data_IF_641457328811
#
_entry.id   IF_641457328811
#
_cell.length_a   1.000
_cell.length_b   1.000
_cell.length_c   1.000
_cell.angle_alpha   90.00
_cell.angle_beta   90.00
_cell.angle_gamma   90.00
#
_symmetry.space_group_name_H-M   'P 1'
#
loop_
_entity.id
_entity.type
_entity.pdbx_description
1 polymer ?
#
# COMPACT_ATOMS: atom_id res chain seq x y z
N UNK A 1 -19.60 65.35 18.56
CA UNK A 1 -20.69 64.65 18.26
C UNK A 1 -20.55 64.64 16.91
N UNK A 2 -20.63 63.31 16.42
CA UNK A 2 -20.37 61.80 16.66
C UNK A 2 -19.58 60.79 15.75
N UNK A 3 -18.90 60.06 16.66
CA UNK A 3 -17.83 59.06 16.18
C UNK A 3 -18.57 57.62 16.05
N UNK A 4 -18.98 57.10 14.57
CA UNK A 4 -20.02 56.27 14.32
C UNK A 4 -18.62 54.84 14.29
N UNK A 5 -18.74 53.95 15.35
CA UNK A 5 -17.86 52.65 15.10
C UNK A 5 -18.46 51.71 14.55
N UNK A 6 -18.18 51.91 13.42
CA UNK A 6 -18.59 50.19 12.66
C UNK A 6 -17.86 49.18 13.41
N UNK A 7 -18.78 47.99 14.39
CA UNK A 7 -18.57 46.99 14.78
C UNK A 7 -18.49 46.11 13.75
N UNK A 8 -17.46 45.43 13.07
CA UNK A 8 -17.35 44.21 12.69
C UNK A 8 -17.72 42.93 13.22
N UNK A 9 -18.83 43.10 13.62
CA UNK A 9 -18.80 41.46 14.43
C UNK A 9 -18.57 40.00 12.94
N UNK A 10 -17.11 39.80 13.57
CA UNK A 10 -16.78 38.90 12.59
C UNK A 10 -17.10 37.49 13.64
N UNK A 11 -17.92 36.82 12.87
CA UNK A 11 -18.90 35.73 12.79
C UNK A 11 -17.96 34.96 13.15
N UNK A 12 -17.48 34.19 14.45
CA UNK A 12 -16.25 33.03 14.23
C UNK A 12 -17.52 32.10 14.18
N UNK A 13 -17.48 31.21 12.63
CA UNK A 13 -17.91 30.27 12.29
C UNK A 13 -17.00 29.47 13.29
N UNK A 14 -17.63 28.19 13.98
CA UNK A 14 -16.87 27.26 14.89
C UNK A 14 -16.34 26.63 13.56
N UNK A 15 -14.71 26.33 13.81
CA UNK A 15 -13.91 25.27 13.45
C UNK A 15 -14.47 23.94 13.14
N UNK A 16 -15.01 23.44 11.83
CA UNK A 16 -15.15 22.32 11.82
C UNK A 16 -14.37 21.18 12.31
N UNK A 17 -14.56 19.97 13.18
CA UNK A 17 -13.71 18.83 13.94
C UNK A 17 -13.13 18.59 12.75
N UNK A 18 -11.62 18.37 12.98
CA UNK A 18 -10.81 17.77 12.06
C UNK A 18 -11.45 16.36 11.60
N UNK A 19 -11.40 16.32 10.49
CA UNK A 19 -11.78 14.93 9.84
C UNK A 19 -11.53 13.53 10.59
N UNK A 20 -10.28 13.88 11.24
CA UNK A 20 -10.07 12.69 12.06
C UNK A 20 -10.62 12.17 13.70
N UNK A 21 -11.23 13.45 13.48
CA UNK A 21 -11.91 13.04 14.31
C UNK A 21 -13.62 12.88 15.19
N UNK A 22 -13.86 12.25 14.12
CA UNK A 22 -14.95 11.70 13.57
C UNK A 22 -14.93 10.56 12.61
N UNK A 23 -13.69 9.80 13.26
CA UNK A 23 -13.62 8.46 12.10
C UNK A 23 -14.54 7.68 13.30
N UNK A 24 -14.98 6.22 12.78
CA UNK A 24 -15.88 5.51 13.75
C UNK A 24 -14.70 4.19 14.00
N UNK A 25 -14.99 3.94 15.71
CA UNK A 25 -14.07 3.63 16.54
C UNK A 25 -14.87 1.85 16.21
N UNK A 26 -16.15 1.32 16.62
CA UNK A 26 -16.85 0.26 16.76
C UNK A 26 -16.98 -0.46 15.68
N UNK A 27 -16.27 0.14 14.28
CA UNK A 27 -17.12 -1.20 13.31
C UNK A 27 -16.15 -2.47 13.42
N UNK A 28 -16.39 -3.40 13.01
CA UNK A 28 -15.86 -4.62 12.53
C UNK A 28 -15.27 -4.28 10.78
N UNK A 29 -14.28 -4.73 10.10
CA UNK A 29 -14.04 -4.34 8.80
C UNK A 29 -13.93 -5.81 8.29
N UNK A 30 -13.99 -7.08 9.19
CA UNK A 30 -13.34 -8.14 8.58
C UNK A 30 -14.16 -8.76 7.41
N UNK A 31 -15.73 -8.71 7.21
CA UNK A 31 -16.43 -8.83 6.14
C UNK A 31 -16.04 -8.11 5.08
N UNK A 32 -15.87 -7.00 5.20
CA UNK A 32 -15.78 -5.68 3.67
C UNK A 32 -13.79 -5.87 3.29
N UNK A 33 -13.24 -6.57 3.84
CA UNK A 33 -11.88 -6.23 3.27
C UNK A 33 -11.81 -7.37 2.48
N UNK A 34 -12.69 -8.49 2.49
CA UNK A 34 -12.40 -9.87 1.49
C UNK A 34 -13.08 -9.30 0.41
N UNK A 35 -14.05 -8.05 0.44
CA UNK A 35 -14.52 -7.80 -0.80
C UNK A 35 -13.76 -7.91 -2.43
N UNK A 36 -13.75 -8.34 -2.91
CA UNK A 36 -12.90 -8.37 -4.17
C UNK A 36 -13.12 -6.95 -5.33
N UNK A 37 -12.14 -6.21 -5.37
CA UNK A 37 -11.89 -5.14 -6.37
C UNK A 37 -11.57 -5.53 -7.57
N UNK A 38 -11.66 -4.53 -8.66
CA UNK A 38 -10.85 -4.58 -9.41
C UNK A 38 -9.55 -3.48 -9.55
N UNK A 39 -8.71 -3.95 -9.35
CA UNK A 39 -7.33 -2.70 -9.15
C UNK A 39 -6.12 -3.07 -9.87
N UNK A 40 -5.51 -2.13 -10.70
CA UNK A 40 -4.79 -1.99 -11.51
C UNK A 40 -4.14 -3.29 -12.46
N UNK A 41 -4.96 -4.06 -13.43
CA UNK A 41 -5.34 -4.77 -13.70
C UNK A 41 -5.42 -6.69 -13.08
N UNK A 42 -5.57 -6.37 -11.57
CA UNK A 42 -5.96 -7.78 -11.26
C UNK A 42 -7.18 -7.54 -10.00
N UNK A 43 -7.69 -8.46 -9.43
CA UNK A 43 -8.80 -8.69 -8.57
C UNK A 43 -8.57 -8.74 -7.27
N UNK A 44 -7.47 -8.04 -6.33
CA UNK A 44 -7.42 -7.90 -5.15
C UNK A 44 -8.45 -8.13 -4.01
N UNK A 45 -8.59 -8.33 -2.79
CA UNK A 45 -9.44 -7.63 -1.71
C UNK A 45 -9.05 -6.36 -1.53
N UNK A 46 -9.87 -5.03 -0.91
CA UNK A 46 -10.46 -4.49 -0.41
C UNK A 46 -9.50 -4.12 0.03
N UNK A 47 -8.71 -5.12 1.55
CA UNK A 47 -7.60 -4.66 2.55
C UNK A 47 -6.07 -4.45 1.26
N UNK A 48 -5.79 -4.71 0.62
CA UNK A 48 -5.18 -4.63 0.18
C UNK A 48 -4.75 -3.33 -1.12
N UNK A 49 -6.13 -2.88 -1.60
CA UNK A 49 -5.98 -1.42 -2.00
C UNK A 49 -5.87 -0.72 -1.34
N UNK A 50 -6.99 -0.77 0.23
CA UNK A 50 -6.96 0.44 0.41
C UNK A 50 -5.19 0.80 1.43
N UNK A 51 -4.90 -0.54 1.52
CA UNK A 51 -3.64 -0.37 2.25
C UNK A 51 -2.58 0.49 1.05
N UNK A 52 -2.45 -0.02 -0.25
CA UNK A 52 -1.78 0.31 -1.13
C UNK A 52 -2.19 2.13 -1.18
N UNK A 53 -3.62 2.32 -1.22
CA UNK A 53 -4.28 3.55 -1.69
C UNK A 53 -3.65 5.19 -0.41
N UNK A 54 -3.41 4.24 1.29
CA UNK A 54 -3.16 4.81 1.82
C UNK A 54 -1.73 5.42 2.33
N UNK A 55 -0.95 4.14 1.72
CA UNK A 55 0.67 4.59 1.74
C UNK A 55 0.99 5.11 0.69
N UNK A 56 0.42 5.13 -0.28
CA UNK A 56 0.63 5.77 -1.93
C UNK A 56 1.31 7.25 -1.52
N UNK A 57 -0.49 7.26 -0.32
CA UNK A 57 -0.52 8.94 -0.40
C UNK A 57 -0.02 9.42 0.66
N UNK A 58 -0.26 9.07 2.24
CA UNK A 58 0.62 9.45 2.96
C UNK A 58 1.70 9.36 3.66
N UNK A 59 2.30 7.83 2.45
CA UNK A 59 3.70 7.21 3.00
C UNK A 59 3.66 6.17 4.31
N UNK A 60 2.20 5.64 4.77
CA UNK A 60 2.32 5.25 5.66
C UNK A 60 1.15 4.27 6.12
N UNK A 61 1.29 2.84 5.65
CA UNK A 61 0.48 1.93 5.86
C UNK A 61 -0.80 1.89 7.31
N UNK A 62 -0.23 2.87 8.35
CA UNK A 62 -1.31 2.79 9.31
C UNK A 62 -0.71 4.12 10.13
N UNK A 63 -1.62 5.21 8.69
CA UNK A 63 -1.07 6.60 8.57
C UNK A 63 -1.98 7.05 10.27
N UNK A 64 -1.49 7.75 11.43
CA UNK A 64 -1.89 8.11 12.38
C UNK A 64 -2.28 7.16 13.09
N UNK A 65 -1.83 5.83 13.07
CA UNK A 65 -2.40 4.38 13.81
C UNK A 65 -3.91 4.43 13.24
N UNK A 66 -4.64 4.62 12.21
CA UNK A 66 -5.65 4.25 12.00
C UNK A 66 -5.22 3.02 10.79
N UNK A 67 -6.66 2.15 10.80
CA UNK A 67 -6.82 1.16 10.13
C UNK A 67 -6.87 1.48 8.49
N UNK A 68 -6.62 0.85 7.60
CA UNK A 68 -5.95 1.21 5.78
C UNK A 68 -7.26 1.18 5.52
N UNK A 69 -8.07 0.62 6.07
CA UNK A 69 -9.49 0.11 5.25
C UNK A 69 -10.54 1.26 5.85
N UNK A 70 -10.49 1.42 7.12
CA UNK A 70 -11.06 2.42 8.10
C UNK A 70 -10.91 4.02 7.11
N UNK A 71 -9.56 4.21 7.11
CA UNK A 71 -9.32 5.35 6.10
C UNK A 71 -9.34 5.64 5.06
N UNK A 72 -9.76 4.63 3.95
CA UNK A 72 -10.20 4.55 2.81
C UNK A 72 -11.80 4.74 2.44
N UNK A 73 -12.62 3.86 3.56
CA UNK A 73 -13.57 4.23 3.72
C UNK A 73 -14.30 5.32 3.96
N UNK A 74 -13.61 6.56 5.16
CA UNK A 74 -13.29 7.30 5.55
C UNK A 74 -13.07 8.49 3.90
N UNK A 75 -11.83 8.76 3.10
CA UNK A 75 -11.75 9.24 2.28
C UNK A 75 -12.78 9.18 1.05
N UNK A 76 -13.11 7.85 1.26
CA UNK A 76 -14.82 7.59 0.06
C UNK A 76 -15.61 8.50 0.73
N UNK A 77 -16.40 8.51 2.11
CA UNK A 77 -18.01 8.53 2.15
C UNK A 77 -17.94 9.96 2.78
N UNK A 78 -16.30 10.89 2.75
CA UNK A 78 -16.69 11.88 3.66
C UNK A 78 -15.49 13.12 2.45
N UNK A 79 -15.55 12.81 1.11
CA UNK A 79 -14.44 13.44 0.33
C UNK A 79 -14.33 14.72 0.53
N UNK A 80 -15.24 15.71 1.08
CA UNK A 80 -14.99 17.16 1.12
C UNK A 80 -14.35 17.23 2.25
N UNK A 81 -14.67 16.68 3.41
CA UNK A 81 -13.71 16.45 4.90
C UNK A 81 -12.29 16.64 4.63
N UNK A 82 -12.06 15.43 4.02
CA UNK A 82 -10.90 14.74 3.88
C UNK A 82 -9.83 15.20 2.75
N UNK A 83 -10.70 15.92 1.94
CA UNK A 83 -9.59 17.03 1.11
C UNK A 83 -9.18 18.68 1.59
N UNK A 84 -9.31 18.33 2.91
CA UNK A 84 -9.01 19.49 3.74
C UNK A 84 -7.82 19.26 4.55
N UNK A 85 -7.62 17.85 5.19
CA UNK A 85 -6.91 17.44 6.02
C UNK A 85 -5.41 17.48 5.55
N UNK A 86 -4.62 17.69 6.53
CA UNK A 86 -2.92 17.42 5.87
C UNK A 86 -2.41 15.55 5.72
N UNK A 87 -2.65 15.06 4.58
CA UNK A 87 -2.29 14.19 3.84
C UNK A 87 -0.98 13.95 3.35
N UNK A 88 -0.62 14.86 2.34
CA UNK A 88 0.94 14.17 1.46
C UNK A 88 1.72 15.34 2.53
N UNK A 89 2.85 14.41 2.62
CA UNK A 89 3.84 14.32 2.79
C UNK A 89 5.02 14.95 1.98
N UNK A 90 5.51 16.03 2.01
CA UNK A 90 6.52 17.15 1.04
C UNK A 90 7.54 16.96 1.99
N UNK A 91 8.32 16.37 2.03
CA UNK A 91 9.59 16.18 3.45
C UNK A 91 10.97 17.40 2.92
N UNK A 92 11.07 16.96 1.66
CA UNK A 92 12.19 17.69 1.21
C UNK A 92 12.50 19.29 1.02
N UNK A 93 12.87 20.22 1.65
CA UNK A 93 12.70 21.54 1.87
C UNK A 93 13.06 22.39 0.45
N UNK A 94 14.04 21.73 -0.01
CA UNK A 94 14.10 22.49 -1.63
C UNK A 94 13.20 22.31 -2.92
N UNK A 95 12.68 21.17 -2.61
CA UNK A 95 11.32 20.63 -3.58
C UNK A 95 10.03 21.66 -3.04
N UNK A 96 10.25 22.01 -1.69
CA UNK A 96 8.79 22.88 -1.30
C UNK A 96 9.19 24.55 -1.68
N UNK A 97 10.65 24.83 -1.70
CA UNK A 97 11.37 25.87 -2.14
C UNK A 97 10.91 26.41 -3.46
N UNK A 98 10.83 25.17 -4.19
CA UNK A 98 11.23 24.95 -5.90
C UNK A 98 9.66 25.54 -6.56
N UNK A 99 8.80 25.02 -5.49
CA UNK A 99 7.65 24.32 -5.66
C UNK A 99 6.71 26.04 -5.10
N UNK A 100 7.49 26.87 -4.20
CA UNK A 100 7.03 27.99 -3.44
C UNK A 100 5.74 27.55 -2.55
N UNK A 101 5.79 26.40 -2.17
CA UNK A 101 5.22 25.76 -0.97
C UNK A 101 5.32 26.53 0.23
N UNK A 102 4.66 26.45 1.95
CA UNK A 102 5.13 27.64 2.77
C UNK A 102 5.79 26.47 3.65
N UNK A 103 7.39 27.20 3.69
CA UNK A 103 8.62 26.62 4.65
C UNK A 103 7.79 25.76 5.86
N UNK A 104 6.89 26.42 6.42
CA UNK A 104 6.54 26.01 8.12
C UNK A 104 5.62 24.72 7.90
N UNK A 105 5.50 23.98 6.74
CA UNK A 105 4.70 22.60 6.84
C UNK A 105 5.70 21.77 6.22
N UNK A 106 5.41 20.63 6.64
CA UNK A 106 5.77 18.98 5.97
C UNK A 106 4.58 18.69 4.93
N UNK A 107 3.37 19.00 4.97
CA UNK A 107 2.06 17.99 5.40
C UNK A 107 1.46 18.56 4.61
N UNK A 108 0.80 18.36 3.53
CA UNK A 108 -0.42 19.21 2.39
C UNK A 108 -1.73 18.70 2.30
N UNK A 109 -2.72 19.07 2.35
CA UNK A 109 -4.08 18.61 1.91
C UNK A 109 -4.07 18.53 0.44
N UNK A 110 -5.28 17.47 0.31
CA UNK A 110 -5.03 17.77 -1.56
C UNK A 110 -5.82 18.98 -2.23
N UNK A 111 -6.57 20.02 -0.87
CA UNK A 111 -7.48 21.32 -1.24
C UNK A 111 -6.15 22.39 -1.64
N UNK A 112 -5.24 22.11 -0.77
CA UNK A 112 -3.83 23.33 -0.64
C UNK A 112 -3.16 23.21 -1.69
N UNK A 113 -2.89 21.51 -2.64
CA UNK A 113 -1.97 21.45 -3.35
C UNK A 113 -2.65 21.28 -5.13
N UNK A 114 -4.18 21.29 -5.41
CA UNK A 114 -4.81 21.96 -6.34
C UNK A 114 -5.68 23.06 -6.81
N UNK A 115 -4.82 23.71 -5.67
CA UNK A 115 -4.99 25.45 -5.64
C UNK A 115 -3.96 26.32 -6.10
N UNK A 116 -3.03 25.21 -5.79
CA UNK A 116 -1.73 26.07 -6.19
C UNK A 116 -0.77 25.83 -7.53
N UNK A 117 -1.13 26.94 -7.81
CA UNK A 117 -0.78 27.51 -9.64
C UNK A 117 0.52 27.12 -10.29
N UNK A 118 0.89 27.24 -9.59
CA UNK A 118 2.50 27.17 -9.93
C UNK A 118 2.63 25.47 -10.09
N UNK A 119 2.15 24.59 -9.13
CA UNK A 119 2.23 22.77 -8.99
C UNK A 119 1.22 22.77 -10.65
N UNK A 120 0.46 23.39 -10.46
CA UNK A 120 -0.91 23.28 -11.68
C UNK A 120 0.05 23.06 -12.94
N UNK A 121 0.74 24.28 -13.07
CA UNK A 121 1.48 24.51 -14.13
C UNK A 121 2.33 23.96 -14.32
N UNK A 122 3.30 23.51 -13.79
CA UNK A 122 3.96 21.88 -13.91
C UNK A 122 3.39 21.11 -14.35
N UNK A 123 2.60 20.84 -13.57
CA UNK A 123 1.76 19.18 -13.82
C UNK A 123 1.19 19.05 -15.26
N UNK A 124 1.01 20.60 -16.03
CA UNK A 124 0.23 20.67 -17.15
C UNK A 124 1.30 20.88 -18.17
N UNK A 125 2.69 21.03 -17.83
CA UNK A 125 3.86 21.07 -18.58
C UNK A 125 3.77 19.45 -18.75
N UNK A 126 4.21 19.01 -17.75
CA UNK A 126 4.63 17.33 -17.87
C UNK A 126 3.69 16.86 -18.95
N UNK A 127 2.58 16.81 -18.55
CA UNK A 127 1.19 15.86 -19.33
C UNK A 127 1.51 16.56 -20.85
N UNK A 128 2.01 17.53 -21.58
CA UNK A 128 2.24 17.97 -22.58
C UNK A 128 3.82 17.36 -23.10
N UNK A 129 4.60 17.29 -22.44
CA UNK A 129 5.84 16.68 -22.40
C UNK A 129 5.63 14.95 -23.25
N UNK A 130 5.57 14.50 -24.44
CA UNK A 130 5.15 13.74 -25.19
C UNK A 130 5.82 12.19 -24.18
N UNK A 131 5.48 11.19 -23.82
CA UNK A 131 5.05 10.09 -23.55
C UNK A 131 6.59 9.54 -23.80
N UNK A 132 7.66 9.44 -22.71
CA UNK A 132 8.47 8.86 -22.75
C UNK A 132 9.94 9.54 -22.65
N UNK A 133 9.85 10.69 -22.41
CA UNK A 133 11.11 11.43 -22.44
C UNK A 133 11.43 11.20 -20.73
N UNK A 134 12.81 11.53 -21.20
CA UNK A 134 13.81 10.97 -19.39
C UNK A 134 13.20 12.13 -18.69
N UNK A 135 12.38 12.07 -17.47
CA UNK A 135 11.66 13.27 -16.66
C UNK A 135 13.67 13.61 -15.46
N UNK A 136 13.44 15.04 -15.64
CA UNK A 136 14.85 15.67 -14.96
C UNK A 136 14.07 15.30 -13.31
N UNK A 137 15.26 15.37 -11.87
CA UNK A 137 14.31 14.99 -10.90
C UNK A 137 13.68 16.06 -10.36
N UNK A 138 13.21 17.15 -10.69
CA UNK A 138 12.27 17.79 -10.39
C UNK A 138 10.73 17.68 -10.86
N UNK A 139 10.32 17.10 -12.43
CA UNK A 139 9.60 16.66 -13.08
C UNK A 139 9.17 15.36 -12.47
N UNK A 140 10.06 14.27 -12.06
CA UNK A 140 9.84 12.68 -11.58
C UNK A 140 8.76 13.47 -10.06
N UNK A 141 9.85 14.02 -9.12
CA UNK A 141 8.93 14.75 -8.06
C UNK A 141 7.62 15.16 -8.40
N UNK A 142 7.30 15.99 -9.24
CA UNK A 142 6.37 16.56 -9.37
C UNK A 142 4.99 15.68 -9.92
N UNK A 143 5.46 14.94 -11.03
CA UNK A 143 5.17 13.73 -11.66
C UNK A 143 4.20 12.85 -10.21
N UNK A 144 5.32 12.46 -9.19
CA UNK A 144 4.63 11.59 -7.76
C UNK A 144 3.88 12.54 -7.43
N UNK A 145 3.66 13.91 -7.07
CA UNK A 145 2.82 14.50 -6.02
C UNK A 145 1.81 14.37 -7.18
N UNK A 146 1.45 14.32 -8.54
CA UNK A 146 0.22 14.64 -9.38
C UNK A 146 -0.02 13.15 -9.21
N UNK A 147 0.61 12.02 -9.31
CA UNK A 147 0.17 10.89 -8.81
C UNK A 147 -0.79 10.79 -7.98
N UNK A 148 -0.44 10.99 -6.33
CA UNK A 148 -1.31 10.91 -5.48
C UNK A 148 -2.39 12.03 -5.43
N UNK A 149 -2.26 13.58 -6.32
CA UNK A 149 -3.83 13.99 -6.59
C UNK A 149 -4.64 13.07 -7.01
N UNK A 150 -4.22 12.85 -8.31
CA UNK A 150 -4.92 11.56 -9.19
C UNK A 150 -5.81 10.90 -8.54
N UNK A 151 -5.17 9.78 -7.47
CA UNK A 151 -5.46 9.26 -6.33
C UNK A 151 -6.59 9.37 -5.50
N UNK A 152 -6.02 9.83 -5.17
CA UNK A 152 -7.19 10.76 -3.98
C UNK A 152 -8.32 11.38 -4.28
N UNK A 153 -8.28 12.31 -5.94
CA UNK A 153 -9.57 12.06 -6.42
C UNK A 153 -10.07 11.57 -6.88
N UNK A 154 -9.71 10.16 -7.38
CA UNK A 154 -10.39 9.00 -8.28
C UNK A 154 -10.98 8.15 -6.70
N UNK A 155 -10.23 8.54 -5.56
CA UNK A 155 -10.90 7.41 -4.04
C UNK A 155 -12.27 8.79 -3.70
N UNK A 156 -12.10 10.18 -3.69
CA UNK A 156 -12.92 11.24 -3.57
C UNK A 156 -14.07 11.01 -4.45
N UNK A 157 -14.20 10.37 -5.68
CA UNK A 157 -15.16 10.12 -6.97
C UNK A 157 -15.81 8.89 -6.86
N UNK A 158 -14.87 7.95 -5.73
CA UNK A 158 -15.74 6.65 -5.63
C UNK A 158 -15.47 5.80 -6.70
N UNK A 159 -14.67 6.05 -7.55
CA UNK A 159 -14.07 5.60 -9.08
C UNK A 159 -13.34 4.74 -8.57
N UNK A 160 -12.29 4.65 -7.64
CA UNK A 160 -11.14 3.34 -7.43
C UNK A 160 -12.24 2.23 -6.87
N UNK A 161 -12.91 2.16 -6.29
CA UNK A 161 -13.62 1.00 -6.06
C UNK A 161 -14.52 0.08 -7.03
N UNK A 162 -13.83 -0.65 -7.70
CA UNK A 162 -14.34 -1.25 -8.54
C UNK A 162 -15.11 -2.89 -8.34
N UNK A 163 -15.90 -3.27 -7.67
CA UNK A 163 -16.68 -4.43 -7.25
C UNK A 163 -17.73 -5.06 -8.32
N UNK A 164 -18.01 -4.27 -8.82
CA UNK A 164 -19.25 -4.64 -10.02
C UNK A 164 -18.78 -5.14 -11.17
N UNK A 165 -18.23 -6.68 -11.09
CA UNK A 165 -18.56 -7.19 -12.73
C UNK A 165 -18.91 -6.95 -14.17
N UNK A 166 -18.32 -6.69 -14.89
CA UNK A 166 -19.73 -6.25 -16.09
C UNK A 166 -18.84 -8.00 -17.10
N UNK A 167 -19.97 -8.79 -17.17
CA UNK A 167 -20.32 -9.80 -17.75
C UNK A 167 -20.20 -10.22 -19.09
N UNK A 168 -20.87 -8.58 -20.21
CA UNK A 168 -20.37 -8.66 -21.37
C UNK A 168 -19.15 -8.14 -21.95
N UNK A 169 -18.09 -7.38 -21.15
CA UNK A 169 -16.78 -6.97 -21.46
C UNK A 169 -15.67 -8.22 -21.74
N UNK A 170 -15.45 -8.63 -22.63
CA UNK A 170 -14.05 -9.28 -22.84
C UNK A 170 -12.90 -9.36 -22.35
N UNK A 171 -12.62 -7.69 -22.17
CA UNK A 171 -11.85 -7.26 -21.37
C UNK A 171 -11.58 -7.90 -20.10
N UNK A 172 -12.80 -8.29 -19.23
CA UNK A 172 -13.28 -8.21 -17.61
C UNK A 172 -13.35 -7.29 -16.74
N UNK A 173 -13.33 -5.96 -17.54
CA UNK A 173 -13.15 -5.09 -16.76
C UNK A 173 -14.84 -5.02 -15.27
N UNK A 174 -14.26 -4.41 -14.59
CA UNK A 174 -15.46 -4.52 -13.61
C UNK A 174 -15.59 -2.65 -13.22
N UNK A 175 -16.79 -2.38 -12.54
CA UNK A 175 -16.94 -1.14 -12.77
C UNK A 175 -17.31 -0.58 -11.27
N UNK A 176 -17.04 0.63 -11.27
CA UNK A 176 -17.27 1.31 -9.73
C UNK A 176 -18.86 1.19 -9.11
N UNK A 177 -19.03 1.67 -7.81
CA UNK A 177 -19.95 1.73 -7.20
C UNK A 177 -20.01 3.09 -6.56
N UNK A 178 -21.26 3.73 -6.68
CA UNK A 178 -22.74 2.93 -7.18
C UNK A 178 -22.52 2.67 -8.93
N UNK A 179 -23.82 1.46 -9.23
CA UNK A 179 -23.35 1.10 -10.85
C UNK A 179 -24.27 1.96 -11.68
N UNK A 180 -23.88 2.47 -12.36
CA UNK A 180 -25.00 3.54 -12.74
C UNK A 180 -25.79 3.05 -13.96
N UNK A 181 -25.80 1.52 -14.07
CA UNK A 181 -26.96 0.99 -15.39
C UNK A 181 -27.07 0.06 -15.26
N UNK A 182 -27.32 -1.46 -14.60
CA UNK A 182 -27.75 -2.48 -14.37
C UNK A 182 -28.96 -3.31 -13.86
N UNK A 183 -29.34 -4.23 -14.36
CA UNK A 183 -31.04 -4.77 -13.40
C UNK A 183 -30.52 -5.00 -11.89
N UNK A 184 -28.83 -5.30 -11.99
CA UNK A 184 -28.82 -6.30 -10.45
C UNK A 184 -28.34 -5.04 -9.69
N UNK A 185 -27.49 -3.99 -10.37
CA UNK A 185 -27.57 -2.49 -9.78
C UNK A 185 -27.74 -2.54 -8.39
N UNK A 186 -29.38 -2.74 -7.77
CA UNK A 186 -30.23 -2.06 -6.94
C UNK A 186 -30.02 -2.49 -5.52
N UNK A 187 -29.56 -4.29 -5.54
CA UNK A 187 -29.47 -4.42 -4.42
C UNK A 187 -27.82 -3.88 -4.04
N UNK A 188 -27.42 -3.99 -4.63
CA UNK A 188 -25.56 -3.74 -4.58
C UNK A 188 -25.59 -2.31 -3.97
N UNK A 189 -26.36 -1.56 -4.79
CA UNK A 189 -26.60 0.33 -4.32
C UNK A 189 -27.16 0.49 -2.89
N UNK A 190 -28.33 -0.16 -2.72
CA UNK A 190 -28.87 -0.34 -1.63
C UNK A 190 -27.67 -0.43 0.13
N UNK A 191 -27.48 -2.02 -0.32
CA UNK A 191 -26.52 -2.67 0.52
C UNK A 191 -24.96 -1.55 0.61
N UNK A 192 -24.59 -0.94 -0.48
CA UNK A 192 -23.83 0.15 -0.29
C UNK A 192 -24.44 1.63 0.15
N UNK A 193 -25.05 1.60 0.19
CA UNK A 193 -25.98 2.98 0.74
C UNK A 193 -25.73 2.80 2.32
N UNK A 194 -26.65 1.67 2.86
CA UNK A 194 -26.98 0.76 4.02
C UNK A 194 -25.32 0.89 4.65
N UNK A 195 -24.72 0.10 4.09
CA UNK A 195 -23.16 0.20 4.42
C UNK A 195 -22.40 1.97 4.93
N UNK A 196 -22.60 2.92 3.69
CA UNK A 196 -22.10 4.15 3.96
C UNK A 196 -23.06 4.86 5.22
N UNK A 197 -23.90 5.07 5.22
CA UNK A 197 -24.83 4.89 6.28
C UNK A 197 -24.66 4.79 7.99
N UNK A 198 -24.64 3.43 8.09
CA UNK A 198 -23.98 2.55 9.57
C UNK A 198 -22.29 3.00 9.40
N UNK A 199 -21.67 3.22 8.31
CA UNK A 199 -20.18 4.04 8.33
C UNK A 199 -20.18 5.29 9.21
N UNK A 200 -21.20 5.94 8.51
CA UNK A 200 -20.89 7.73 9.10
C UNK A 200 -21.79 7.64 10.85
N UNK A 201 -22.78 6.40 10.88
CA UNK A 201 -23.17 6.48 12.19
C UNK A 201 -22.55 5.69 13.18
N UNK A 202 -21.38 5.49 13.01
CA UNK A 202 -20.86 4.21 13.52
C UNK A 202 -21.30 3.22 14.66
N UNK A 203 -22.42 2.34 13.18
CA UNK A 203 -23.41 1.55 14.08
C UNK A 203 -22.92 0.01 13.34
N UNK A 204 -22.00 -0.19 14.59
CA UNK A 204 -21.43 -1.56 14.21
C UNK A 204 -22.28 -3.00 13.53
N UNK A 205 -23.22 -3.06 14.16
CA UNK A 205 -24.48 -3.69 13.56
C UNK A 205 -25.10 -4.12 12.17
N UNK A 206 -25.66 -2.70 11.99
CA UNK A 206 -25.57 -2.78 10.68
C UNK A 206 -24.36 -2.52 9.23
N UNK A 207 -23.55 -1.84 9.69
CA UNK A 207 -22.12 -2.11 8.81
C UNK A 207 -21.87 -3.55 8.89
N UNK A 208 -21.56 -4.64 9.81
CA UNK A 208 -21.61 -5.73 9.71
C UNK A 208 -22.86 -6.88 9.09
N UNK A 209 -23.87 -6.53 9.12
CA UNK A 209 -25.13 -6.60 8.07
C UNK A 209 -24.81 -6.46 6.49
N UNK A 210 -24.84 -5.06 5.92
CA UNK A 210 -24.56 -4.22 5.21
C UNK A 210 -23.62 -4.56 4.30
N UNK A 211 -21.92 -5.16 5.11
CA UNK A 211 -20.99 -5.53 4.76
C UNK A 211 -21.08 -7.25 4.05
N UNK A 212 -22.06 -7.58 4.90
CA UNK A 212 -22.13 -9.29 4.11
C UNK A 212 -23.20 -8.90 2.98
N UNK A 213 -24.01 -8.01 3.14
CA UNK A 213 -25.63 -8.47 2.27
C UNK A 213 -24.56 -7.68 0.61
N UNK A 214 -23.74 -6.79 0.90
CA UNK A 214 -23.09 -6.32 -0.56
C UNK A 214 -21.98 -7.70 -0.98
N UNK A 215 -21.37 -7.84 -0.18
CA UNK A 215 -20.36 -9.16 -0.44
C UNK A 215 -21.48 -10.57 -1.02
N UNK A 216 -22.63 -10.35 -0.44
CA UNK A 216 -23.65 -11.40 -1.26
C UNK A 216 -24.14 -11.33 -1.98
N UNK A 217 -24.61 -10.26 -2.52
CA UNK A 217 -25.60 -9.07 -3.83
C UNK A 217 -24.24 -9.35 -4.61
N UNK A 218 -23.32 -8.92 -4.54
CA UNK A 218 -22.08 -9.03 -5.45
C UNK A 218 -21.49 -10.44 -6.37
N UNK A 219 -21.80 -11.33 -5.30
CA UNK A 219 -21.84 -12.77 -5.40
C UNK A 219 -22.92 -13.79 -6.37
N UNK A 220 -23.61 -12.74 -6.08
CA UNK A 220 -24.74 -12.90 -7.46
C UNK A 220 -24.80 -12.83 -9.05
N UNK A 221 -23.66 -11.33 -9.10
CA UNK A 221 -23.37 -11.10 -10.70
C UNK A 221 -22.87 -11.57 -10.93
N UNK A 222 -23.15 -12.07 -12.79
CA UNK A 222 -22.28 -13.10 -13.34
C UNK A 222 -21.10 -12.34 -13.58
N UNK A 223 -19.61 -12.52 -13.99
CA UNK A 223 -18.46 -12.58 -14.11
C UNK A 223 -17.94 -13.49 -14.55
N UNK A 224 -16.76 -12.95 -15.99
CA UNK A 224 -16.07 -13.71 -15.98
C UNK A 224 -15.16 -14.37 -15.83
N UNK A 225 -14.30 -13.49 -14.71
CA UNK A 225 -13.23 -14.24 -13.83
C UNK A 225 -13.87 -13.41 -12.39
N UNK A 226 -13.72 -14.71 -11.84
CA UNK A 226 -13.32 -14.65 -10.09
C UNK A 226 -12.51 -15.23 -9.59
N UNK A 227 -11.62 -14.55 -8.58
CA UNK A 227 -10.42 -15.57 -8.23
C UNK A 227 -11.14 -16.57 -6.85
N UNK A 228 -10.36 -17.57 -6.45
CA UNK A 228 -10.83 -18.74 -5.44
C UNK A 228 -10.71 -17.90 -4.64
N UNK A 229 -11.40 -17.91 -3.56
CA UNK A 229 -11.51 -17.50 -1.85
C UNK A 229 -9.98 -17.77 -0.83
N UNK A 230 -9.11 -19.36 -1.59
CA UNK A 230 -8.43 -19.45 -1.25
C UNK A 230 -7.25 -18.12 -1.23
N UNK A 231 -7.36 -17.88 -2.53
CA UNK A 231 -6.26 -17.28 -3.49
C UNK A 231 -6.90 -15.49 -2.35
N UNK A 232 -7.75 -15.33 -1.86
CA UNK A 232 -8.09 -13.76 -1.59
C UNK A 232 -7.68 -14.21 -0.22
N UNK A 233 -7.87 -15.12 0.84
CA UNK A 233 -7.56 -15.20 2.16
C UNK A 233 -5.92 -15.38 2.12
N UNK A 234 -5.12 -16.22 1.51
CA UNK A 234 -3.64 -15.71 1.35
C UNK A 234 -2.91 -14.69 1.01
N UNK A 235 -3.48 -13.25 0.26
CA UNK A 235 -3.55 -12.06 0.24
C UNK A 235 -3.77 -11.65 1.50
N UNK A 236 -4.93 -11.70 2.14
CA UNK A 236 -5.27 -11.27 3.52
C UNK A 236 -4.15 -11.31 4.55
N UNK A 237 -3.53 -13.09 4.23
CA UNK A 237 -2.60 -13.46 5.42
C UNK A 237 -1.40 -12.33 4.95
N UNK A 238 -0.46 -12.84 3.75
CA UNK A 238 0.49 -11.60 3.54
C UNK A 238 0.32 -10.28 3.80
N UNK A 239 -0.73 -9.40 3.89
CA UNK A 239 -0.88 -8.61 4.36
C UNK A 239 -0.55 -8.57 5.26
N UNK A 240 -1.35 -8.80 6.74
CA UNK A 240 -1.46 -9.13 7.92
C UNK A 240 -0.38 -9.31 8.61
N UNK A 241 0.74 -10.37 8.11
CA UNK A 241 2.12 -10.80 8.27
C UNK A 241 3.39 -10.27 8.41
N UNK A 242 2.69 -9.53 7.12
CA UNK A 242 4.38 -8.16 6.72
C UNK A 242 5.31 -9.21 7.04
N UNK A 243 5.68 -10.86 5.72
CA UNK A 243 6.73 -11.22 6.52
C UNK A 243 7.96 -10.71 6.15
N UNK A 244 8.06 -10.15 5.19
CA UNK A 244 10.17 -9.28 5.14
C UNK A 244 10.08 -8.26 5.90
N UNK A 245 9.13 -7.76 6.70
CA UNK A 245 9.59 -6.76 8.21
C UNK A 245 9.67 -7.41 8.92
N UNK A 246 8.91 -8.39 9.55
CA UNK A 246 9.55 -9.35 10.45
C UNK A 246 10.62 -10.63 10.10
N UNK A 247 10.71 -10.41 8.75
CA UNK A 247 11.80 -11.39 7.83
C UNK A 247 13.80 -10.79 8.90
N UNK A 248 13.35 -9.04 8.64
CA UNK A 248 14.81 -8.77 8.26
C UNK A 248 14.80 -8.21 9.63
N UNK A 249 13.91 -7.69 10.38
CA UNK A 249 14.25 -7.56 11.43
C UNK A 249 14.71 -9.00 12.59
N UNK A 250 14.34 -9.82 12.23
CA UNK A 250 14.47 -11.37 12.66
C UNK A 250 16.21 -11.86 12.82
N UNK A 251 16.40 -11.67 11.01
CA UNK A 251 17.53 -11.84 10.25
C UNK A 251 18.72 -10.87 10.94
N UNK A 252 18.44 -9.56 11.39
CA UNK A 252 18.93 -8.45 11.53
C UNK A 252 19.39 -8.93 13.62
N UNK A 253 18.29 -9.63 14.00
CA UNK A 253 18.85 -10.28 15.18
C UNK A 253 20.09 -11.26 15.50
N UNK A 254 19.94 -12.26 14.46
CA UNK A 254 20.51 -13.47 14.33
C UNK A 254 21.73 -12.86 13.87
N UNK A 255 21.81 -11.96 12.72
CA UNK A 255 23.50 -11.31 13.06
C UNK A 255 24.15 -10.62 14.13
N UNK A 256 23.46 -9.80 14.61
CA UNK A 256 23.82 -9.38 16.01
C UNK A 256 24.34 -10.18 16.78
N UNK A 257 23.39 -11.93 16.83
CA UNK A 257 24.00 -12.76 18.07
C UNK A 257 25.19 -13.47 16.80
N UNK A 258 25.51 -13.67 15.84
CA UNK A 258 26.40 -14.09 15.23
C UNK A 258 28.02 -13.15 15.37
N UNK A 259 27.65 -11.73 15.74
CA UNK A 259 28.37 -10.69 15.71
C UNK A 259 29.01 -10.96 17.65
N UNK A 260 28.11 -11.22 18.70
CA UNK A 260 28.10 -11.82 20.08
C UNK A 260 29.17 -13.23 19.89
N UNK A 261 28.79 -14.36 18.84
CA UNK A 261 29.60 -15.12 19.04
C UNK A 261 30.84 -15.59 18.77
N UNK A 262 31.28 -14.29 17.53
CA UNK A 262 32.70 -14.00 17.69
C UNK A 262 33.65 -13.13 18.67
N UNK A 263 32.61 -12.49 19.34
CA UNK A 263 33.39 -11.30 20.42
C UNK A 263 33.48 -12.46 21.72
N UNK A 264 31.99 -12.93 22.17
CA UNK A 264 32.23 -13.69 23.35
C UNK A 264 32.83 -15.32 23.61
N UNK A 265 32.40 -15.75 22.17
CA UNK A 265 33.09 -16.73 21.69
C UNK A 265 33.05 -18.50 22.46
N UNK A 266 31.74 -17.71 23.31
CA UNK A 266 30.55 -19.20 23.99
C UNK A 266 29.85 -19.97 23.23
N UNK A 267 29.82 -21.40 22.73
CA UNK A 267 29.13 -21.67 21.67
C UNK A 267 27.42 -21.55 21.81
N UNK A 268 26.94 -20.98 23.03
CA UNK A 268 25.74 -21.01 23.06
C UNK A 268 24.84 -19.71 22.17
N UNK A 269 26.07 -19.23 22.21
CA UNK A 269 25.84 -17.89 20.69
C UNK A 269 25.38 -18.35 19.35
N UNK A 270 26.50 -19.39 19.18
CA UNK A 270 26.70 -19.80 17.80
C UNK A 270 25.35 -20.42 17.42
N UNK A 271 24.92 -21.35 18.50
CA UNK A 271 23.44 -22.33 18.32
C UNK A 271 22.23 -21.21 18.23
N UNK A 272 21.99 -20.12 18.99
CA UNK A 272 20.93 -19.63 19.29
C UNK A 272 21.01 -18.51 18.10
N UNK A 273 22.25 -18.28 17.16
CA UNK A 273 22.21 -17.35 15.96
C UNK A 273 21.63 -18.35 15.28
N UNK A 274 22.08 -19.33 15.04
CA UNK A 274 22.07 -20.44 13.96
C UNK A 274 20.47 -20.66 14.16
N UNK A 275 19.75 -20.87 15.12
CA UNK A 275 18.57 -21.03 15.23
C UNK A 275 17.55 -19.91 14.99
N UNK A 276 17.90 -18.34 15.26
CA UNK A 276 17.52 -17.22 14.93
C UNK A 276 17.28 -16.85 13.39
N UNK A 277 18.65 -17.07 12.53
CA UNK A 277 18.45 -17.10 11.28
C UNK A 277 17.52 -17.88 10.74
N UNK A 278 17.86 -19.45 11.09
CA UNK A 278 16.96 -20.33 10.15
C UNK A 278 15.55 -20.04 10.85
N UNK A 279 14.96 -19.63 11.76
CA UNK A 279 13.33 -18.91 11.48
C UNK A 279 13.34 -17.90 10.99
N UNK A 280 14.23 -16.93 11.11
CA UNK A 280 13.95 -15.48 9.79
C UNK A 280 14.29 -16.17 8.40
N UNK A 281 15.03 -16.92 7.94
CA UNK A 281 15.10 -17.72 6.35
C UNK A 281 13.89 -18.32 6.28
N UNK A 282 13.13 -19.18 7.13
CA UNK A 282 11.83 -19.43 7.25
C UNK A 282 10.85 -18.66 6.93
N UNK A 283 10.53 -17.50 7.49
CA UNK A 283 9.74 -16.63 7.70
C UNK A 283 9.98 -15.85 5.87
N UNK A 284 10.82 -15.67 6.01
CA UNK A 284 11.44 -14.94 4.63
C UNK A 284 11.09 -15.92 3.38
N UNK A 285 11.12 -16.84 3.25
CA UNK A 285 10.72 -18.30 2.53
C UNK A 285 9.38 -18.22 2.57
N UNK A 286 8.50 -18.48 3.91
CA UNK A 286 7.27 -18.59 3.84
C UNK A 286 6.40 -16.89 2.76
N UNK A 287 6.98 -16.18 3.15
CA UNK A 287 6.42 -14.70 2.57
C UNK A 287 6.92 -14.38 0.85
N UNK A 288 7.87 -15.33 0.91
CA UNK A 288 8.09 -15.81 -1.27
C UNK A 288 6.95 -16.70 -1.60
N UNK A 289 6.79 -17.31 -0.82
CA UNK A 289 5.61 -18.33 -1.26
C UNK A 289 4.56 -17.79 -1.16
N UNK A 290 3.87 -17.21 -0.10
CA UNK A 290 2.55 -16.52 -0.41
C UNK A 290 2.64 -15.70 -1.48
N UNK A 291 3.52 -14.81 -1.56
CA UNK A 291 3.93 -13.48 -2.80
C UNK A 291 3.80 -14.50 -4.20
N UNK A 292 4.20 -15.37 -4.23
CA UNK A 292 4.41 -16.29 -5.32
C UNK A 292 2.99 -16.89 -5.79
N UNK A 293 2.27 -17.39 -4.79
CA UNK A 293 1.31 -17.77 -4.80
C UNK A 293 0.12 -16.55 -5.16
N UNK A 294 -0.10 -15.43 -4.88
CA UNK A 294 -0.58 -14.32 -5.18
C UNK A 294 -0.11 -13.86 -6.67
N UNK A 295 0.89 -13.83 -7.23
CA UNK A 295 1.46 -13.61 -7.88
C UNK A 295 1.25 -13.75 -9.45
N UNK A 296 1.18 -15.48 -9.42
CA UNK A 296 0.92 -16.13 -10.46
C UNK A 296 2.58 -16.73 -10.89
N UNK A 297 3.48 -16.00 -10.58
CA UNK A 297 4.73 -15.68 -10.69
C UNK A 297 6.01 -15.84 -10.02
N UNK A 298 6.85 -16.05 -10.22
CA UNK A 298 8.17 -16.18 -9.56
C UNK A 298 8.60 -14.47 -9.38
N UNK A 299 8.71 -14.33 -7.74
CA UNK A 299 8.42 -12.66 -7.68
C UNK A 299 9.90 -11.98 -7.73
N UNK A 300 10.17 -11.93 -8.74
CA UNK A 300 11.88 -11.75 -9.34
C UNK A 300 11.82 -10.46 -10.32
N UNK A 301 11.09 -9.55 -10.53
CA UNK A 301 10.01 -8.76 -11.56
C UNK A 301 10.87 -7.33 -11.82
N UNK A 302 11.14 -6.88 -10.38
CA UNK A 302 11.31 -5.61 -10.27
C UNK A 302 12.40 -5.15 -8.98
N UNK A 303 12.87 -4.19 -9.11
CA UNK A 303 14.19 -3.70 -7.69
C UNK A 303 13.73 -4.32 -6.73
N UNK A 304 12.62 -3.86 -5.65
CA UNK A 304 11.82 -4.68 -4.53
C UNK A 304 12.01 -5.68 -4.70
N UNK A 305 11.26 -7.00 -5.85
CA UNK A 305 11.48 -8.22 -5.90
C UNK A 305 12.94 -9.33 -5.78
N UNK A 306 13.84 -8.07 -6.62
CA UNK A 306 14.86 -8.58 -6.29
C UNK A 306 15.70 -8.61 -4.91
N UNK A 307 15.64 -7.63 -4.15
CA UNK A 307 15.85 -7.58 -2.94
C UNK A 307 15.96 -8.44 -2.08
N UNK A 308 14.70 -9.44 -2.23
CA UNK A 308 13.77 -10.04 -1.40
C UNK A 308 14.44 -11.03 -1.89
N UNK A 309 14.81 -11.77 -2.89
CA UNK A 309 15.74 -12.93 -3.61
C UNK A 309 16.65 -12.68 -3.09
N UNK A 310 17.78 -11.81 -3.29
CA UNK A 310 19.02 -11.37 -3.09
C UNK A 310 19.23 -11.55 -1.17
N UNK A 311 18.32 -11.29 -0.64
CA UNK A 311 18.25 -11.68 1.22
C UNK A 311 18.05 -12.94 1.58
N UNK A 312 17.09 -13.33 0.84
CA UNK A 312 16.93 -15.00 0.91
C UNK A 312 18.00 -15.93 0.47
N UNK A 313 19.05 -15.65 -0.64
CA UNK A 313 19.87 -16.43 -1.22
C UNK A 313 21.05 -16.16 -0.10
N UNK A 314 21.08 -14.86 0.41
CA UNK A 314 22.19 -14.67 1.37
C UNK A 314 21.90 -15.26 2.90
N UNK A 315 20.27 -14.61 2.67
CA UNK A 315 20.30 -16.32 4.52
C UNK A 315 20.60 -17.49 4.50
N UNK A 316 20.01 -18.37 3.25
CA UNK A 316 20.49 -19.77 2.88
C UNK A 316 22.09 -20.05 3.10
N UNK A 317 22.75 -19.22 2.27
CA UNK A 317 24.36 -18.97 2.79
C UNK A 317 24.44 -19.00 4.15
N UNK A 318 23.72 -18.22 4.96
CA UNK A 318 24.12 -17.80 6.21
C UNK A 318 24.30 -19.08 6.86
N UNK A 319 23.02 -20.37 6.74
CA UNK A 319 22.80 -21.68 7.20
C UNK A 319 23.76 -22.13 6.74
N UNK A 320 23.79 -22.36 5.37
CA UNK A 320 25.06 -23.59 4.96
C UNK A 320 26.20 -23.62 5.53
N UNK A 321 26.94 -21.85 5.59
CA UNK A 321 28.15 -21.82 5.88
C UNK A 321 28.47 -22.01 7.48
N UNK A 322 27.25 -21.37 8.53
CA UNK A 322 27.02 -22.07 9.81
C UNK A 322 27.19 -23.86 10.15
N UNK A 323 26.06 -24.36 9.65
CA UNK A 323 26.21 -26.17 9.90
C UNK A 323 27.29 -26.52 9.08
N UNK A 324 28.00 -26.26 7.77
CA UNK A 324 29.06 -26.59 6.96
C UNK A 324 29.93 -26.37 7.32
N UNK A 325 30.73 -25.06 7.03
CA UNK A 325 31.84 -24.80 7.14
C UNK A 325 32.51 -24.51 8.56
N UNK A 326 30.99 -23.57 9.65
CA UNK A 326 31.42 -22.91 10.79
C UNK A 326 32.42 -21.92 11.19
N UNK A 327 32.10 -21.36 9.71
CA UNK A 327 33.24 -20.07 10.10
C UNK A 327 32.43 -18.79 10.33
N UNK A 328 32.46 -18.39 11.14
CA UNK A 328 31.86 -17.64 12.11
C UNK A 328 31.55 -16.28 11.91
N UNK A 329 32.81 -15.29 11.13
CA UNK A 329 32.78 -14.24 10.22
C UNK A 329 32.22 -14.45 9.08
N UNK A 330 32.21 -15.74 8.40
CA UNK A 330 30.89 -15.59 7.32
C UNK A 330 29.87 -15.34 7.30
N UNK A 331 29.02 -16.03 8.23
CA UNK A 331 27.87 -16.55 8.94
C UNK A 331 27.12 -15.01 9.56
N UNK A 332 28.43 -13.85 9.86
CA UNK A 332 27.85 -13.07 10.50
C UNK A 332 27.55 -11.74 8.97
N UNK A 333 28.62 -12.05 8.45
CA UNK A 333 28.21 -11.01 6.73
C UNK A 333 27.57 -11.53 5.90
N UNK A 334 26.82 -12.86 5.76
CA UNK A 334 25.76 -13.82 5.14
C UNK A 334 24.81 -13.06 5.85
N UNK A 335 23.97 -13.19 6.89
CA UNK A 335 22.97 -12.77 7.86
C UNK A 335 22.98 -11.06 8.11
N UNK A 336 24.24 -10.57 7.77
CA UNK A 336 24.22 -9.38 7.92
C UNK A 336 23.52 -8.68 6.28
N UNK A 337 24.09 -9.40 5.51
CA UNK A 337 23.89 -8.71 4.09
C UNK A 337 22.09 -9.21 3.52
N UNK A 338 21.93 -10.11 4.30
CA UNK A 338 20.28 -10.79 4.26
C UNK A 338 19.72 -9.99 4.80
N UNK A 339 19.82 -9.79 6.12
CA UNK A 339 19.28 -8.59 6.67
C UNK A 339 19.10 -7.24 6.38
N UNK A 340 20.32 -6.20 5.74
CA UNK A 340 20.63 -5.35 5.28
C UNK A 340 19.86 -5.04 4.03
N UNK A 341 20.20 -5.97 3.02
CA UNK A 341 19.38 -6.08 1.55
C UNK A 341 17.70 -5.73 2.30
N UNK A 342 17.34 -6.48 2.58
CA UNK A 342 16.05 -7.02 3.40
C UNK A 342 14.98 -5.41 3.78
N UNK A 343 16.30 -4.63 4.73
CA UNK A 343 15.57 -3.48 5.73
C UNK A 343 15.92 -2.74 4.41
N UNK A 344 16.41 -2.62 3.43
CA UNK A 344 16.51 -1.58 2.56
C UNK A 344 15.60 -1.57 1.49
N UNK A 345 15.21 -2.74 1.54
CA UNK A 345 13.91 -3.11 0.72
C UNK A 345 12.83 -2.44 1.26
N UNK A 346 12.41 -2.50 2.43
CA UNK A 346 10.85 -1.94 3.48
C UNK A 346 11.22 -0.10 3.58
N UNK A 347 12.95 -0.25 3.20
CA UNK A 347 12.88 1.72 4.08
C UNK A 347 12.80 2.37 2.46
N UNK A 348 13.32 2.05 1.69
CA UNK A 348 13.67 2.82 0.37
C UNK A 348 12.21 2.55 -0.38
N UNK A 349 12.00 3.99 -1.25
CA UNK A 349 10.76 4.02 -1.98
C UNK A 349 10.78 3.58 -3.00
N UNK A 350 10.48 2.26 -2.90
CA UNK A 350 10.27 1.52 -4.35
C UNK A 350 8.88 0.65 -3.94
N UNK A 351 8.46 0.59 -5.09
CA UNK A 351 7.15 -0.33 -5.06
C UNK A 351 7.10 -1.37 -4.70
N UNK A 352 6.50 -2.08 -3.56
CA UNK A 352 6.24 -3.05 -2.67
C UNK A 352 4.88 -4.11 -3.41
N UNK A 353 4.37 -3.47 -4.06
CA UNK A 353 3.40 -4.13 -4.63
C UNK A 353 2.99 -5.12 -5.36
N UNK A 354 2.41 -6.15 -5.36
CA UNK A 354 2.59 -7.34 -6.62
C UNK A 354 1.61 -6.12 -7.96
N UNK A 355 2.11 -5.86 -8.96
CA UNK A 355 1.75 -5.47 -10.44
C UNK A 355 1.62 -6.63 -11.00
N UNK A 356 0.56 -6.37 -12.12
CA UNK A 356 0.95 -7.78 -13.41
C UNK A 356 2.10 -7.51 -14.05
N UNK A 357 2.75 -8.38 -14.35
CA UNK A 357 4.15 -8.23 -15.14
C UNK A 357 3.72 -7.52 -16.68
N UNK A 358 4.27 -6.52 -17.19
CA UNK A 358 3.91 -6.14 -18.21
C UNK A 358 4.06 -6.41 -19.52
N UNK A 359 3.28 -6.86 -20.91
CA UNK A 359 3.87 -7.90 -21.63
C UNK A 359 4.95 -8.01 -22.01
N UNK A 360 6.12 -6.97 -22.36
CA UNK A 360 7.24 -6.92 -22.98
C UNK A 360 8.25 -8.17 -22.32
N UNK A 361 7.74 -8.36 -20.72
CA UNK A 361 8.45 -9.32 -19.91
C UNK A 361 8.12 -10.49 -19.65
N UNK A 362 7.16 -10.92 -20.50
CA UNK A 362 6.44 -12.11 -20.97
C UNK A 362 7.25 -13.00 -21.91
N UNK A 363 7.84 -12.67 -22.83
CA UNK A 363 8.41 -13.54 -23.83
C UNK A 363 9.71 -14.00 -24.00
N UNK A 364 10.06 -13.98 -22.57
CA UNK A 364 11.32 -14.70 -22.02
C UNK A 364 11.31 -15.72 -20.91
N UNK A 365 10.54 -17.39 -20.88
CA UNK A 365 11.44 -18.19 -19.11
C UNK A 365 12.64 -17.60 -19.20
N UNK A 366 13.51 -17.20 -19.76
CA UNK A 366 14.51 -16.81 -19.44
C UNK A 366 15.07 -15.54 -18.68
N UNK A 367 14.09 -14.75 -18.77
CA UNK A 367 14.29 -13.61 -18.16
C UNK A 367 13.54 -14.01 -16.99
N UNK A 368 12.50 -14.50 -16.45
CA UNK A 368 12.09 -14.82 -14.67
C UNK A 368 12.79 -16.01 -14.79
N UNK A 369 13.83 -16.57 -15.00
CA UNK A 369 15.15 -17.12 -14.62
C UNK A 369 16.71 -16.73 -14.14
N UNK A 370 16.82 -16.28 -15.40
CA UNK A 370 18.64 -15.76 -15.24
C UNK A 370 18.60 -14.40 -14.17
N UNK A 371 17.82 -13.59 -13.61
CA UNK A 371 17.55 -12.62 -12.51
C UNK A 371 17.70 -13.26 -11.59
N UNK A 372 17.02 -14.00 -10.88
CA UNK A 372 17.08 -14.93 -9.84
C UNK A 372 18.34 -15.67 -9.56
N UNK A 373 19.01 -16.14 -10.69
CA UNK A 373 20.65 -17.31 -10.55
C UNK A 373 21.80 -16.06 -10.87
N UNK A 374 21.43 -14.86 -11.46
CA UNK A 374 22.59 -13.62 -10.98
C UNK A 374 22.62 -13.19 -9.95
N UNK A 375 21.41 -13.17 -9.00
CA UNK A 375 21.75 -12.42 -8.01
C UNK A 375 21.68 -13.35 -6.46
N UNK A 376 21.59 -15.26 -6.95
CA UNK A 376 21.91 -15.72 -5.57
C UNK A 376 23.50 -16.15 -5.48
#
# INVERSE_FOLDING_TARGET
MLRVALLLSAVILPASPAAADELPESLDFTAIRELVVQYDGRWPPLDTVARQAVETVTGDENFRGHDPVLLFLAWTFSPNQWASEPLIAIKNAELRAELQLSSSKTVYSYADLVSHRHLLDLINHLAHAGQGSKLDPLESKVSDINSKLVLLQTVFNGELLRPVPDADDPSGRWTAIPPEAMGGASAVASAWDTLREAFLSDDAAAFTAASKDLKAALATLPAATRPSPTLIATELRYNRLNPFRSGWMAMMVGAVLAAMGMLVRKRWFDLLGVIVIAVAFGIITYGLSLRWQIAGRIPASNMYESLLFLSWGAGAFAIVIAVILRHRFAVLTAAGMAAVSLMLADVLPMDPHIRPTVPVLMDTVWMSIHVPIIMV
#
